data_IF_170733487981
#
_entry.id   IF_170733487981
#
_cell.length_a   1.000
_cell.length_b   1.000
_cell.length_c   1.000
_cell.angle_alpha   90.00
_cell.angle_beta   90.00
_cell.angle_gamma   90.00
#
_symmetry.space_group_name_H-M   'P 1'
#
loop_
_entity.id
_entity.type
_entity.pdbx_description
1 polymer ?
#
# COMPACT_ATOMS: atom_id res chain seq x y z
N UNK A 1 7.33 15.51 20.86
CA UNK A 1 6.36 15.68 20.09
C UNK A 1 5.78 14.21 20.19
N UNK A 2 4.84 13.75 21.10
CA UNK A 2 4.45 12.68 21.89
C UNK A 2 3.23 12.87 21.21
N UNK A 3 2.56 13.54 20.40
CA UNK A 3 1.32 14.22 20.62
C UNK A 3 0.58 13.47 19.11
N UNK A 4 0.96 13.37 17.94
CA UNK A 4 0.28 13.34 16.61
C UNK A 4 -0.03 12.11 16.23
N UNK A 5 1.25 11.08 16.83
CA UNK A 5 0.62 9.65 16.89
C UNK A 5 -0.46 9.01 17.73
N UNK A 6 -0.65 9.66 18.93
CA UNK A 6 -2.06 9.97 19.33
C UNK A 6 -3.25 9.72 18.88
N UNK A 7 -2.99 10.90 18.25
CA UNK A 7 -4.08 11.72 17.25
C UNK A 7 -4.17 11.54 16.42
N UNK A 8 -3.40 10.44 15.47
CA UNK A 8 -3.72 9.69 14.43
C UNK A 8 -4.36 8.50 14.89
N UNK A 9 -4.15 7.70 15.78
CA UNK A 9 -4.74 6.87 16.31
C UNK A 9 -6.26 7.35 17.08
N UNK A 10 -6.44 8.06 17.66
CA UNK A 10 -7.67 8.38 18.10
C UNK A 10 -8.84 8.90 16.61
N UNK A 11 -8.23 9.89 15.78
CA UNK A 11 -9.24 9.92 14.48
C UNK A 11 -9.05 8.49 14.13
N UNK A 12 -8.37 8.05 13.08
CA UNK A 12 -8.45 6.52 12.80
C UNK A 12 -9.48 5.63 13.71
N UNK A 13 -9.49 5.65 15.03
CA UNK A 13 -10.71 4.95 15.96
C UNK A 13 -11.84 5.61 15.82
N UNK A 14 -12.02 6.60 15.90
CA UNK A 14 -13.41 7.66 15.23
C UNK A 14 -14.04 7.24 13.97
N UNK A 15 -12.81 6.97 12.80
CA UNK A 15 -13.41 7.53 11.47
C UNK A 15 -13.59 6.11 11.16
N UNK A 16 -12.98 4.69 11.79
CA UNK A 16 -13.11 3.86 11.05
C UNK A 16 -13.45 2.63 12.31
N UNK A 17 -14.46 2.46 13.01
CA UNK A 17 -14.86 1.91 14.37
C UNK A 17 -16.31 1.99 13.94
N UNK A 18 -17.16 0.39 14.36
CA UNK A 18 -18.38 0.52 13.71
C UNK A 18 -19.58 0.61 14.35
N UNK A 19 -19.46 1.85 15.01
CA UNK A 19 -20.21 3.20 15.47
C UNK A 19 -20.68 4.17 14.28
N UNK A 20 -19.53 4.01 13.01
CA UNK A 20 -19.56 5.29 12.17
C UNK A 20 -19.81 4.58 10.72
N UNK A 21 -19.69 3.52 10.60
CA UNK A 21 -19.51 2.51 9.15
C UNK A 21 -20.56 2.89 8.09
N UNK A 22 -21.42 3.36 8.39
CA UNK A 22 -22.81 3.79 8.10
C UNK A 22 -22.50 5.27 7.12
N UNK A 23 -21.51 6.13 7.58
CA UNK A 23 -20.99 7.38 7.67
C UNK A 23 -19.70 8.04 7.97
N UNK A 24 -18.35 6.44 7.02
CA UNK A 24 -17.16 7.26 6.97
C UNK A 24 -16.98 8.31 6.04
N UNK A 25 -17.25 9.10 6.86
CA UNK A 25 -17.22 10.67 6.06
C UNK A 25 -16.21 10.92 5.19
N UNK A 26 -16.10 11.33 3.89
CA UNK A 26 -15.06 11.84 3.11
C UNK A 26 -13.94 12.99 4.25
N UNK A 27 -14.78 13.81 5.10
CA UNK A 27 -13.98 14.40 5.98
C UNK A 27 -13.41 13.95 6.51
N UNK A 28 -13.33 12.55 7.62
CA UNK A 28 -13.09 12.30 8.65
C UNK A 28 -11.90 11.14 8.12
N UNK A 29 -11.85 11.00 6.96
CA UNK A 29 -10.81 10.33 6.22
C UNK A 29 -9.62 11.59 5.54
N UNK A 30 -10.44 12.79 5.05
CA UNK A 30 -9.06 13.39 4.69
C UNK A 30 -8.66 14.51 6.04
N UNK A 31 -9.29 14.14 7.40
CA UNK A 31 -8.59 14.37 8.77
C UNK A 31 -7.37 13.70 8.98
N UNK A 32 -7.73 12.19 8.51
CA UNK A 32 -6.54 11.17 9.14
C UNK A 32 -5.31 11.46 8.50
N UNK A 33 -5.74 11.61 6.85
CA UNK A 33 -4.87 12.20 5.63
C UNK A 33 -3.77 13.53 5.65
N UNK A 34 -4.28 14.70 6.64
CA UNK A 34 -3.91 15.70 6.59
C UNK A 34 -2.63 15.69 8.07
N UNK A 35 -3.52 14.83 9.06
CA UNK A 35 -2.83 14.01 10.52
C UNK A 35 -1.16 13.17 9.69
N UNK A 36 -1.68 12.41 9.05
CA UNK A 36 -0.22 11.77 8.30
C UNK A 36 0.48 12.73 7.74
N UNK A 37 -0.14 13.76 6.84
CA UNK A 37 1.29 14.58 5.72
C UNK A 37 2.00 15.43 7.04
N UNK A 38 1.07 15.82 8.23
CA UNK A 38 2.21 16.72 9.26
C UNK A 38 3.65 15.40 10.05
N UNK A 39 3.30 14.39 9.85
CA UNK A 39 4.14 13.34 10.44
C UNK A 39 5.31 13.29 10.04
N UNK A 40 6.34 13.40 11.00
CA UNK A 40 7.81 12.99 10.73
C UNK A 40 8.11 11.21 11.61
N UNK A 41 10.11 10.73 10.83
CA UNK A 41 9.98 10.00 11.68
C UNK A 41 10.14 10.20 12.66
N UNK A 42 10.32 11.34 13.54
CA UNK A 42 10.33 11.94 14.66
C UNK A 42 8.99 11.58 15.87
N UNK A 43 7.95 11.65 15.23
CA UNK A 43 6.77 11.64 15.89
C UNK A 43 6.05 10.08 15.91
N UNK A 44 6.80 9.02 15.48
CA UNK A 44 6.90 7.70 15.54
C UNK A 44 8.64 7.60 16.50
N UNK A 45 9.07 8.13 17.02
CA UNK A 45 10.04 8.07 18.03
C UNK A 45 11.13 7.19 17.26
N UNK A 46 11.20 7.61 15.79
CA UNK A 46 12.73 7.13 14.55
C UNK A 46 13.42 8.48 14.32
N UNK A 47 14.36 7.72 14.08
CA UNK A 47 15.62 8.85 12.63
C UNK A 47 16.06 7.64 12.12
N UNK A 48 16.22 8.34 10.88
CA UNK A 48 17.22 7.50 9.74
C UNK A 48 18.50 6.63 10.59
N UNK A 49 19.02 7.24 10.78
CA UNK A 49 20.00 6.47 12.07
C UNK A 49 19.57 5.36 12.63
N UNK A 50 18.51 5.26 13.01
CA UNK A 50 17.67 4.20 13.55
C UNK A 50 18.12 2.64 12.19
N UNK A 51 17.79 3.22 10.97
CA UNK A 51 17.82 2.25 10.54
C UNK A 51 18.88 1.83 9.69
N UNK A 52 19.91 2.91 9.27
CA UNK A 52 21.38 3.02 9.12
C UNK A 52 21.86 2.12 9.75
N UNK A 53 21.74 2.21 11.38
CA UNK A 53 23.14 1.56 12.20
C UNK A 53 22.36 0.11 12.82
N UNK A 54 21.43 -0.32 12.07
CA UNK A 54 20.92 -1.98 12.84
C UNK A 54 21.20 -2.99 11.83
N UNK A 55 22.37 -3.52 12.67
CA UNK A 55 22.69 -4.95 12.23
C UNK A 55 21.81 -5.67 11.96
N UNK A 56 20.50 -6.17 11.93
CA UNK A 56 19.10 -6.80 11.92
C UNK A 56 19.20 -6.45 10.21
N UNK A 57 19.12 -5.28 9.74
CA UNK A 57 18.71 -4.94 8.61
C UNK A 57 20.28 -5.27 7.69
N UNK A 58 21.55 -4.98 8.43
CA UNK A 58 22.26 -5.48 7.53
C UNK A 58 22.54 -6.85 7.28
N UNK A 59 22.04 -7.72 8.06
CA UNK A 59 22.10 -9.53 8.19
C UNK A 59 20.91 -9.68 6.78
N UNK A 60 20.22 -8.59 6.63
CA UNK A 60 19.22 -9.20 5.34
C UNK A 60 19.22 -7.92 4.60
N UNK A 61 19.46 -7.43 3.71
CA UNK A 61 19.71 -6.52 2.76
C UNK A 61 18.96 -6.06 1.58
N UNK A 62 18.22 -7.34 1.31
CA UNK A 62 17.38 -7.72 0.56
C UNK A 62 15.61 -7.22 0.80
N UNK A 63 15.91 -7.47 2.46
CA UNK A 63 14.50 -7.27 3.16
C UNK A 63 13.68 -6.42 2.84
N UNK A 64 12.30 -6.39 3.53
CA UNK A 64 11.21 -5.11 3.68
C UNK A 64 11.24 -5.86 5.03
N UNK A 65 11.21 -4.65 5.88
CA UNK A 65 11.35 -4.14 7.08
C UNK A 65 10.02 -3.59 7.31
N UNK A 66 8.76 -4.52 7.99
CA UNK A 66 7.60 -4.15 9.00
C UNK A 66 7.33 -3.90 10.01
N UNK A 67 7.34 -2.70 10.62
CA UNK A 67 7.30 -2.04 11.97
C UNK A 67 5.76 -2.02 12.55
N UNK A 68 5.02 -3.22 12.94
CA UNK A 68 4.01 -2.68 13.74
C UNK A 68 3.46 -1.28 14.56
N UNK A 69 2.63 -0.69 14.44
CA UNK A 69 2.37 0.44 15.60
C UNK A 69 1.41 0.32 16.27
N UNK A 70 -0.14 -0.28 15.99
CA UNK A 70 -1.27 -0.73 16.43
C UNK A 70 -2.07 -1.10 15.46
N UNK A 71 -2.79 -2.64 15.69
CA UNK A 71 -3.75 -3.48 15.04
C UNK A 71 -4.69 -3.48 15.58
N UNK A 72 -6.00 -2.92 15.06
CA UNK A 72 -7.40 -3.78 15.37
C UNK A 72 -8.08 -4.45 14.60
N UNK A 73 -9.48 -4.45 14.56
CA UNK A 73 -10.37 -5.30 13.68
C UNK A 73 -10.74 -4.13 12.34
N UNK A 74 -10.47 -3.43 12.89
CA UNK A 74 -11.04 -1.93 12.06
C UNK A 74 -9.90 -0.83 11.54
N UNK A 75 -8.79 -1.24 11.70
CA UNK A 75 -7.69 -0.53 11.16
C UNK A 75 -6.49 -1.04 11.55
N UNK A 76 -5.25 -0.34 10.97
CA UNK A 76 -3.89 -0.87 11.34
C UNK A 76 -3.39 0.46 10.94
N UNK A 77 -2.11 0.45 11.86
CA UNK A 77 -1.10 1.38 11.53
C UNK A 77 0.39 1.06 11.34
N UNK A 78 1.24 1.18 10.39
CA UNK A 78 2.54 0.36 10.49
C UNK A 78 3.27 1.29 9.97
N UNK A 79 4.82 0.55 9.71
CA UNK A 79 5.61 1.36 8.79
C UNK A 79 6.18 0.24 8.31
N UNK A 80 6.43 0.16 6.97
CA UNK A 80 7.68 -0.81 6.31
C UNK A 80 8.93 0.10 5.91
N UNK A 81 10.17 -0.54 5.87
CA UNK A 81 11.41 0.22 5.76
C UNK A 81 11.48 -0.46 4.81
N UNK A 82 12.14 0.00 3.63
CA UNK A 82 12.54 -0.88 2.86
C UNK A 82 14.30 -0.28 2.47
N UNK A 83 15.47 -1.12 2.55
CA UNK A 83 16.69 -1.10 2.09
C UNK A 83 16.39 -0.59 0.42
N UNK A 84 17.71 0.02 0.28
CA UNK A 84 17.82 0.26 -1.68
C UNK A 84 18.05 -0.70 -2.42
N UNK A 85 16.81 -0.56 -3.13
CA UNK A 85 16.62 -2.05 -4.18
C UNK A 85 15.70 -2.93 -3.58
N UNK A 86 15.43 -2.83 -2.70
CA UNK A 86 14.28 -3.64 -1.56
C UNK A 86 13.01 -3.70 -2.51
N UNK A 87 11.83 -4.41 -2.79
CA UNK A 87 10.78 -4.56 -3.42
C UNK A 87 9.71 -5.11 -2.34
N UNK A 88 8.41 -4.39 -2.18
CA UNK A 88 7.10 -4.70 -2.23
C UNK A 88 6.42 -5.14 -3.23
N UNK A 89 6.41 -6.34 -3.72
CA UNK A 89 5.85 -6.46 -4.77
C UNK A 89 4.26 -6.29 -5.42
N UNK A 90 4.03 -6.33 -6.49
CA UNK A 90 2.88 -6.21 -7.19
C UNK A 90 1.85 -6.88 -6.22
N UNK A 91 0.52 -6.21 -5.56
CA UNK A 91 -0.23 -7.05 -4.78
C UNK A 91 -1.33 -5.83 -4.50
N UNK A 92 -2.67 -6.24 -3.97
CA UNK A 92 -3.50 -6.13 -4.12
C UNK A 92 -4.00 -5.55 -2.43
N UNK A 93 -5.30 -5.03 -2.41
CA UNK A 93 -5.87 -4.67 -0.81
C UNK A 93 -7.33 -4.38 -0.84
N UNK A 94 -7.71 -6.01 -1.21
CA UNK A 94 -9.14 -6.54 -1.38
C UNK A 94 -10.48 -5.94 -0.48
N UNK A 95 -10.80 -5.29 -0.79
CA UNK A 95 -12.22 -4.38 0.38
C UNK A 95 -11.47 -3.19 1.18
N UNK A 96 -10.35 -3.28 0.88
CA UNK A 96 -9.55 -2.18 1.97
C UNK A 96 -9.21 -0.57 1.26
N UNK A 97 -9.61 0.38 1.75
CA UNK A 97 -8.70 1.73 1.98
C UNK A 97 -7.62 1.71 2.27
N UNK A 98 -6.46 2.63 2.00
CA UNK A 98 -5.11 2.47 2.34
C UNK A 98 -4.87 4.14 2.15
N UNK A 99 -4.09 4.65 3.16
CA UNK A 99 -3.52 6.16 3.54
C UNK A 99 -2.17 5.20 3.71
N UNK A 100 -0.73 6.16 2.66
CA UNK A 100 0.40 5.91 2.36
C UNK A 100 0.87 6.77 2.31
N UNK A 101 2.13 7.34 3.43
CA UNK A 101 2.96 8.09 3.59
C UNK A 101 4.17 7.80 3.09
N UNK A 102 5.21 8.53 2.59
CA UNK A 102 6.39 8.38 2.34
C UNK A 102 7.06 9.37 3.41
N UNK A 103 7.82 8.78 4.42
CA UNK A 103 8.26 9.35 5.47
C UNK A 103 9.53 10.09 4.99
N UNK A 104 10.42 9.66 4.77
CA UNK A 104 11.76 9.54 3.97
C UNK A 104 12.15 8.97 2.55
N UNK A 105 13.47 9.57 1.89
CA UNK A 105 14.09 8.78 0.83
C UNK A 105 13.15 9.10 -0.69
N UNK A 106 13.21 7.99 -1.55
CA UNK A 106 12.47 8.06 -2.91
C UNK A 106 12.07 6.70 -3.04
N UNK A 107 11.08 6.49 -3.75
CA UNK A 107 10.55 5.56 -4.16
C UNK A 107 9.80 5.30 -5.49
N UNK A 108 10.03 4.23 -6.67
CA UNK A 108 9.16 4.23 -7.16
C UNK A 108 8.02 3.27 -7.13
N UNK A 109 6.95 4.06 -7.75
CA UNK A 109 5.18 3.39 -7.01
C UNK A 109 4.79 2.77 -9.13
N UNK A 110 4.36 1.56 -9.05
CA UNK A 110 3.60 1.50 -9.93
C UNK A 110 2.61 0.94 -9.59
N UNK A 111 1.11 1.67 -10.19
CA UNK A 111 -0.22 0.86 -9.40
C UNK A 111 -1.26 0.72 -10.60
N UNK A 112 -2.31 0.11 -10.29
CA UNK A 112 -3.47 -0.42 -11.33
C UNK A 112 -4.32 -0.66 -10.61
N UNK A 113 -5.58 0.00 -10.98
CA UNK A 113 -7.10 -0.62 -10.84
C UNK A 113 -7.60 -1.72 -11.62
N UNK A 114 -8.35 -2.87 -11.74
CA UNK A 114 -8.96 -3.67 -12.51
C UNK A 114 -9.99 -2.52 -13.44
N UNK A 115 -9.76 -2.57 -14.53
CA UNK A 115 -10.64 -2.81 -15.32
C UNK A 115 -12.42 -2.97 -15.09
N UNK A 116 -12.58 -4.18 -15.04
CA UNK A 116 -13.39 -5.24 -13.99
C UNK A 116 -13.30 -5.97 -13.16
N UNK A 117 -13.46 -5.98 -12.20
CA UNK A 117 -13.36 -6.62 -10.86
C UNK A 117 -13.90 -8.20 -11.17
N UNK A 118 -14.96 -8.54 -12.44
CA UNK A 118 -15.40 -9.60 -12.39
C UNK A 118 -14.42 -10.45 -13.24
N UNK A 119 -13.27 -9.87 -14.09
CA UNK A 119 -12.03 -10.35 -14.86
C UNK A 119 -12.62 -10.67 -16.01
N UNK A 120 -13.65 -9.48 -16.65
CA UNK A 120 -13.66 -9.25 -17.70
C UNK A 120 -13.08 -8.39 -18.79
N UNK A 121 -12.63 -8.85 -20.04
CA UNK A 121 -12.50 -9.41 -20.96
C UNK A 121 -11.58 -10.65 -19.64
N UNK A 122 -11.12 -11.98 -20.77
CA UNK A 122 -10.26 -13.22 -19.75
C UNK A 122 -9.41 -13.04 -21.42
N UNK A 123 -8.18 -12.74 -20.82
CA UNK A 123 -6.99 -13.04 -22.42
C UNK A 123 -7.08 -14.27 -23.00
N UNK A 124 -6.86 -14.38 -24.40
CA UNK A 124 -6.89 -15.28 -24.74
C UNK A 124 -5.52 -16.44 -24.32
N UNK A 125 -6.09 -17.26 -24.02
CA UNK A 125 -4.66 -18.14 -23.93
C UNK A 125 -3.92 -18.26 -22.17
N UNK A 126 -5.04 -17.56 -21.81
CA UNK A 126 -4.46 -17.48 -20.28
C UNK A 126 -5.66 -17.06 -19.60
N UNK A 127 -6.50 -17.95 -19.16
CA UNK A 127 -7.98 -17.53 -18.44
C UNK A 127 -7.81 -17.17 -17.16
N UNK A 128 -5.83 -17.06 -16.21
CA UNK A 128 -5.90 -16.78 -15.13
C UNK A 128 -5.48 -15.24 -15.25
N UNK A 129 -5.04 -14.65 -15.91
CA UNK A 129 -4.68 -13.30 -16.43
C UNK A 129 -6.33 -12.29 -16.43
N UNK A 130 -6.16 -11.37 -15.44
CA UNK A 130 -7.54 -10.08 -15.45
C UNK A 130 -6.62 -8.74 -15.87
N UNK A 131 -7.60 -8.02 -16.79
CA UNK A 131 -7.31 -6.85 -17.38
C UNK A 131 -6.50 -5.35 -16.15
N UNK A 132 -6.06 -5.24 -15.90
CA UNK A 132 -6.04 -3.64 -15.58
C UNK A 132 -5.54 -3.05 -16.08
N UNK A 133 -6.11 -1.11 -15.51
CA UNK A 133 -5.59 -0.08 -15.97
C UNK A 133 -4.88 0.51 -15.42
N UNK A 134 -3.69 1.29 -16.25
CA UNK A 134 -2.22 1.53 -15.41
C UNK A 134 -2.92 2.84 -14.90
N UNK A 135 -2.93 3.22 -13.07
CA UNK A 135 -3.47 4.28 -12.58
C UNK A 135 -2.01 5.32 -12.34
N UNK A 136 -0.48 4.82 -12.02
CA UNK A 136 0.38 5.08 -11.94
C UNK A 136 1.75 4.52 -12.59
N UNK A 137 2.93 5.53 -12.87
CA UNK A 137 4.13 4.97 -12.94
C UNK A 137 5.02 6.25 -12.48
N UNK A 138 5.61 5.85 -11.45
CA UNK A 138 6.27 7.81 -11.08
C UNK A 138 7.08 7.23 -9.92
N UNK A 139 8.12 8.35 -9.81
CA UNK A 139 8.97 8.36 -8.60
C UNK A 139 8.76 9.54 -7.67
N UNK A 140 8.47 9.13 -6.29
CA UNK A 140 8.14 9.84 -5.00
C UNK A 140 9.53 9.95 -4.59
N UNK A 141 9.55 11.41 -3.95
CA UNK A 141 11.09 11.66 -2.76
C UNK A 141 9.90 12.79 -2.11
N UNK A 142 10.39 12.15 -1.04
CA UNK A 142 10.04 12.89 0.25
C UNK A 142 10.42 14.68 0.47
N UNK A 143 9.90 15.48 0.89
CA UNK A 143 8.60 15.23 1.28
C UNK A 143 7.84 15.21 0.30
N UNK A 144 6.32 14.53 1.07
CA UNK A 144 5.78 14.74 -0.47
C UNK A 144 4.26 14.01 -0.04
N UNK A 145 3.29 14.29 -0.05
CA UNK A 145 1.86 14.24 0.34
C UNK A 145 1.46 12.75 0.78
N UNK A 146 0.53 12.37 1.25
CA UNK A 146 -0.07 10.88 1.43
C UNK A 146 -1.24 11.19 0.45
N UNK A 147 -0.75 9.57 -0.42
CA UNK A 147 -1.77 9.10 -1.04
C UNK A 147 -2.81 8.78 -0.68
N UNK A 148 -4.06 8.12 -0.71
CA UNK A 148 -5.61 7.14 -0.99
C UNK A 148 -5.72 6.16 -1.92
N UNK A 149 -5.52 5.07 -1.47
CA UNK A 149 -6.07 3.87 -2.57
C UNK A 149 -7.41 3.74 -1.71
N UNK A 150 -8.34 2.99 -2.46
CA UNK A 150 -10.09 2.79 -2.62
C UNK A 150 -9.71 1.52 -2.65
N UNK A 151 -11.32 0.69 -2.42
CA UNK A 151 -11.54 -1.12 -2.89
C UNK A 151 -11.34 -1.21 -4.20
N UNK A 152 -11.17 -0.02 -4.88
CA UNK A 152 -12.08 -0.26 -6.89
C UNK A 152 -11.22 1.08 -7.47
N UNK A 153 -10.39 2.15 -6.83
CA UNK A 153 -9.99 2.68 -7.25
C UNK A 153 -8.89 3.42 -6.95
N UNK A 154 -7.80 4.67 -7.75
CA UNK A 154 -6.51 4.70 -7.21
C UNK A 154 -5.66 3.94 -6.94
N UNK A 155 -5.41 2.95 -7.36
CA UNK A 155 -4.17 2.41 -7.35
C UNK A 155 -4.18 0.82 -6.49
N UNK A 156 -5.75 0.46 -6.62
CA UNK A 156 -6.14 -0.91 -5.55
C UNK A 156 -4.63 -1.57 -5.30
N UNK A 157 -4.10 -2.02 -6.88
CA UNK A 157 -2.87 -3.26 -7.27
C UNK A 157 -1.62 -2.56 -6.88
N UNK A 158 -0.82 -2.50 -6.13
CA UNK A 158 0.58 -1.94 -6.56
C UNK A 158 1.76 -2.83 -6.13
N UNK A 159 3.11 -1.96 -6.60
CA UNK A 159 4.25 -2.54 -6.24
C UNK A 159 4.71 -1.25 -5.81
N UNK A 160 6.39 -1.21 -4.89
CA UNK A 160 7.03 -0.72 -4.79
C UNK A 160 7.88 -0.74 -4.32
N UNK A 161 9.00 -0.10 -5.02
CA UNK A 161 10.54 -0.47 -5.56
C UNK A 161 11.14 1.14 -5.08
N UNK A 162 12.03 0.50 -3.76
CA UNK A 162 12.94 1.51 -3.33
C UNK A 162 14.10 2.22 -4.13
N UNK A 163 14.07 3.53 -4.15
CA UNK A 163 15.46 4.08 -5.33
C UNK A 163 16.41 4.13 -4.25
N UNK A 164 16.08 4.66 -3.26
CA UNK A 164 17.10 5.22 -2.12
C UNK A 164 16.43 4.09 -1.23
N UNK A 165 17.15 4.06 0.60
CA UNK A 165 16.26 4.07 1.82
C UNK A 165 15.33 4.42 2.06
N UNK A 166 14.51 3.55 2.42
CA UNK A 166 12.96 4.90 2.57
C UNK A 166 11.86 3.95 3.58
N UNK A 167 11.11 5.03 4.05
CA UNK A 167 9.87 4.24 5.17
C UNK A 167 8.94 5.09 4.54
N UNK A 168 7.67 3.89 5.13
CA UNK A 168 6.69 3.87 4.58
C UNK A 168 5.79 4.24 5.29
N UNK A 169 4.55 4.75 5.61
CA UNK A 169 3.67 5.04 6.78
C UNK A 169 2.55 4.38 6.52
N UNK A 170 1.79 3.64 6.83
CA UNK A 170 0.34 2.83 6.25
C UNK A 170 -0.45 3.53 6.79
N UNK A 171 -1.96 3.89 6.67
CA UNK A 171 -3.11 3.22 7.46
C UNK A 171 -3.73 2.54 6.70
N UNK A 172 -4.09 1.13 7.36
CA UNK A 172 -4.71 -0.09 6.26
C UNK A 172 -6.21 -0.05 7.02
N UNK A 173 -7.26 -0.30 6.46
CA UNK A 173 -9.00 0.01 6.80
C UNK A 173 -9.45 -0.89 5.88
N UNK A 174 -10.28 -1.67 6.37
CA UNK A 174 -10.04 -2.79 7.45
C UNK A 174 -8.42 -3.63 7.32
N UNK A 175 -7.86 -3.86 8.06
CA UNK A 175 -6.40 -4.99 7.71
C UNK A 175 -7.00 -6.00 6.99
N UNK A 176 -6.13 -6.53 6.17
CA UNK A 176 -5.93 -7.95 5.54
C UNK A 176 -6.38 -8.59 6.65
N UNK A 177 -7.13 -10.09 6.18
CA UNK A 177 -7.91 -10.80 7.02
C UNK A 177 -7.99 -11.97 5.75
N UNK A 178 -7.18 -13.30 6.19
CA UNK A 178 -7.86 -14.31 5.21
C UNK A 178 -9.15 -14.97 5.50
N UNK A 179 -9.42 -15.26 7.23
CA UNK A 179 -10.97 -15.49 7.52
C UNK A 179 -11.72 -14.36 7.03
N UNK A 180 -11.27 -13.39 6.87
CA UNK A 180 -12.98 -12.79 6.65
C UNK A 180 -12.31 -12.05 4.70
N UNK A 181 -12.05 -13.02 4.06
CA UNK A 181 -12.14 -13.05 2.51
C UNK A 181 -10.90 -11.99 2.22
N UNK A 182 -10.19 -11.52 3.26
CA UNK A 182 -9.05 -10.40 2.65
C UNK A 182 -7.86 -10.99 2.90
N UNK A 183 -7.51 -11.77 2.12
CA UNK A 183 -6.01 -12.10 1.50
C UNK A 183 -4.99 -10.99 0.91
N UNK A 184 -3.99 -10.96 1.02
CA UNK A 184 -2.90 -10.04 0.05
C UNK A 184 -2.48 -11.18 -1.45
N UNK A 185 -3.06 -11.00 -2.15
CA UNK A 185 -2.58 -11.75 -2.91
C UNK A 185 -1.66 -10.56 -4.15
N UNK A 186 -0.10 -11.62 -4.56
CA UNK A 186 0.59 -11.18 -5.88
C UNK A 186 0.26 -11.05 -6.65
N UNK A 187 0.59 -10.44 -7.82
CA UNK A 187 0.60 -10.92 -9.50
C UNK A 187 1.54 -10.27 -9.91
N UNK A 188 2.22 -10.96 -11.16
CA UNK A 188 3.20 -10.44 -12.07
C UNK A 188 1.95 -9.63 -13.20
N UNK A 189 2.58 -8.57 -13.76
CA UNK A 189 2.04 -7.96 -15.04
C UNK A 189 2.54 -8.14 -16.14
N UNK A 190 2.10 -8.40 -17.29
CA UNK A 190 2.21 -7.91 -18.85
C UNK A 190 1.68 -7.30 -19.46
N UNK A 191 2.90 -6.77 -20.47
CA UNK A 191 1.78 -5.68 -21.28
C UNK A 191 0.74 -6.30 -21.89
N UNK A 192 -0.48 -5.27 -22.42
CA UNK A 192 -1.52 -6.15 -23.14
C UNK A 192 -1.69 -4.99 -24.54
N UNK A 193 -1.20 -5.92 -25.30
CA UNK A 193 -1.45 -6.16 -26.99
C UNK A 193 -2.87 -5.84 -27.46
N UNK A 194 -3.25 -5.11 -28.34
CA UNK A 194 -4.69 -5.40 -28.53
C UNK A 194 -5.18 -6.14 -29.13
N UNK A 195 -4.63 -7.16 -29.91
CA UNK A 195 -4.89 -8.73 -30.14
C UNK A 195 -4.65 -9.62 -29.52
N UNK A 196 -4.71 -8.54 -28.08
CA UNK A 196 -5.10 -10.43 -27.29
C UNK A 196 -6.56 -9.90 -26.33
N UNK A 197 -7.25 -8.75 -26.57
CA UNK A 197 -8.07 -7.89 -26.45
C UNK A 197 -9.59 -8.65 -27.47
N UNK A 198 -10.92 -9.34 -26.87
CA UNK A 198 -11.85 -8.78 -27.84
C UNK A 198 -12.64 -7.69 -28.12
N UNK A 199 -12.96 -7.25 -29.16
CA UNK A 199 -12.61 -5.80 -29.99
C UNK A 199 -13.41 -4.99 -29.07
N UNK A 200 -14.58 -5.68 -28.27
CA UNK A 200 -15.44 -4.38 -27.89
C UNK A 200 -15.67 -3.76 -26.06
N UNK A 201 -14.30 -3.19 -26.13
CA UNK A 201 -13.50 -3.06 -24.53
C UNK A 201 -12.86 -2.33 -25.18
N UNK A 202 -12.28 -1.61 -25.76
CA UNK A 202 -11.69 -0.37 -26.25
C UNK A 202 -12.04 0.89 -26.04
N UNK A 203 -13.32 1.16 -26.51
CA UNK A 203 -13.98 2.91 -26.37
C UNK A 203 -12.83 3.99 -25.50
N UNK A 204 -12.14 4.62 -25.64
CA UNK A 204 -11.22 5.43 -24.41
C UNK A 204 -10.44 4.73 -24.12
N UNK A 205 -9.62 4.05 -24.31
CA UNK A 205 -8.33 3.58 -23.99
C UNK A 205 -7.23 3.69 -24.75
N UNK A 206 -6.23 3.84 -24.21
CA UNK A 206 -4.76 3.83 -25.30
C UNK A 206 -3.93 2.48 -24.47
N UNK A 207 -3.42 2.01 -25.71
CA UNK A 207 -3.13 0.51 -25.41
C UNK A 207 -1.73 0.62 -23.96
N UNK A 208 -0.86 1.72 -24.20
CA UNK A 208 -0.19 2.36 -23.36
C UNK A 208 -0.34 2.53 -21.80
N UNK A 209 -1.89 1.75 -21.55
CA UNK A 209 -2.54 2.48 -19.91
C UNK A 209 -3.20 0.76 -19.69
N UNK A 210 -2.87 -0.12 -20.06
CA UNK A 210 -3.50 -1.49 -20.20
C UNK A 210 -2.19 -2.51 -20.07
N UNK A 211 -2.17 -3.38 -18.86
CA UNK A 211 -1.76 -4.80 -18.47
C UNK A 211 -2.64 -5.93 -17.93
N UNK A 212 -2.12 -6.88 -18.54
CA UNK A 212 -2.69 -8.22 -17.80
C UNK A 212 -2.01 -8.91 -16.48
N UNK A 213 -2.39 -9.04 -15.44
CA UNK A 213 -2.32 -9.69 -14.67
C UNK A 213 -2.45 -10.80 -14.49
N UNK A 214 -1.62 -11.73 -13.44
CA UNK A 214 -1.64 -12.69 -13.09
C UNK A 214 -1.49 -12.85 -12.21
N UNK A 215 -2.01 -14.04 -11.15
CA UNK A 215 -2.30 -14.32 -9.95
C UNK A 215 -0.15 -15.36 -9.83
N UNK A 216 0.66 -14.73 -8.93
CA UNK A 216 1.62 -15.21 -8.61
C UNK A 216 2.10 -16.05 -7.24
N UNK A 217 1.25 -17.40 -7.18
CA UNK A 217 1.49 -18.16 -6.22
C UNK A 217 2.73 -18.50 -5.48
N UNK A 218 3.70 -18.55 -6.77
CA UNK A 218 5.23 -18.62 -6.44
C UNK A 218 5.92 -17.87 -5.73
N UNK A 219 5.03 -16.48 -5.17
CA UNK A 219 6.04 -15.44 -4.51
C UNK A 219 5.58 -15.72 -3.17
N UNK A 220 6.81 -15.47 -2.13
CA UNK A 220 6.78 -15.16 -0.63
C UNK A 220 7.09 -14.27 -0.45
N UNK A 221 6.88 -13.67 0.69
CA UNK A 221 7.04 -12.32 0.94
C UNK A 221 8.66 -12.28 1.89
N UNK A 222 9.32 -11.72 1.53
CA UNK A 222 10.74 -11.43 2.44
C UNK A 222 10.20 -10.24 2.88
N UNK A 223 9.36 -9.84 3.79
CA UNK A 223 9.33 -9.40 4.94
C UNK A 223 9.39 -9.63 6.67
N UNK A 224 10.42 -8.96 7.24
CA UNK A 224 10.33 -8.99 8.36
C UNK A 224 10.20 -8.53 9.48
N UNK A 225 9.53 -8.10 10.46
CA UNK A 225 9.33 -7.81 11.93
C UNK A 225 10.41 -7.25 12.14
N UNK A 226 10.66 -5.73 12.03
CA UNK A 226 11.59 -4.96 12.77
C UNK A 226 11.34 -4.82 14.10
N UNK A 227 12.25 -4.99 15.20
CA UNK A 227 12.11 -4.64 16.15
C UNK A 227 11.66 -3.22 16.64
N UNK A 228 10.85 -2.54 17.10
CA UNK A 228 10.46 -1.21 17.34
C UNK A 228 9.25 -1.17 18.36
N UNK A 229 9.69 -0.01 19.61
CA UNK A 229 8.56 0.29 20.68
C UNK A 229 8.13 1.63 19.88
N UNK A 230 7.00 1.78 19.14
CA UNK A 230 6.56 3.47 18.97
C UNK A 230 5.98 3.85 20.68
N UNK A 231 6.50 5.09 20.29
CA UNK A 231 5.97 5.92 21.07
C UNK A 231 4.43 5.58 21.90
N UNK A 232 3.90 5.66 23.23
CA UNK A 232 2.81 5.04 24.11
C UNK A 232 1.89 5.90 23.17
N UNK A 233 0.45 4.95 23.48
CA UNK A 233 -0.27 5.24 23.11
C UNK A 233 -1.45 4.57 23.80
N UNK A 234 -2.40 5.77 23.94
CA UNK A 234 -3.57 5.17 24.76
C UNK A 234 -4.34 4.96 24.05
N UNK A 235 -5.10 3.65 24.42
CA UNK A 235 -5.97 2.64 23.41
C UNK A 235 -7.12 2.98 24.03
#
# INVERSE_FOLDING_TARGET
>A
MVYLLQKLYDSCKEAFTSRNLNSSSPELLEHVRSLMDEMTLADLGLDEEFFIKSEYITKFPQAVFYLPICMCQSFSICIFYLPQSSVIQLHDHPDMTVLCKLLFGSIHVKAYDWVDPQGRPQRVGDSNAKLARLFMQDVFTAPCEPSVLYPRSGGNIHALTSITECAVLDVLVPPYSEELGRPCTYYLDFPCELDSIDGTVLHGHTEQTLAWLTEDKSHHDNVKVLPYEPPPIVF
#
